data_IF_007866927949
#
_entry.id   IF_007866927949
#
_cell.length_a   1.000
_cell.length_b   1.000
_cell.length_c   1.000
_cell.angle_alpha   90.00
_cell.angle_beta   90.00
_cell.angle_gamma   90.00
#
_symmetry.space_group_name_H-M   'P 1'
#
loop_
_entity.id
_entity.type
_entity.pdbx_description
1 polymer ?
#
# COMPACT_ATOMS: atom_id res chain seq x y z
N UNK A 1 0.94 17.14 -16.18
CA UNK A 1 -0.42 16.46 -15.55
C UNK A 1 -0.58 15.27 -15.27
N UNK A 2 -1.23 14.95 -14.43
CA UNK A 2 -1.61 12.89 -13.86
C UNK A 2 -3.17 13.02 -15.15
N UNK A 3 -2.91 11.41 -15.24
CA UNK A 3 -3.74 11.18 -15.79
C UNK A 3 -4.94 10.78 -14.70
N UNK A 4 -6.23 10.84 -15.05
CA UNK A 4 -7.24 10.86 -14.25
C UNK A 4 -7.73 9.56 -13.86
N UNK A 5 -7.04 8.55 -14.94
CA UNK A 5 -7.78 7.04 -15.07
C UNK A 5 -6.23 6.00 -14.37
N UNK A 6 -5.64 6.38 -14.69
CA UNK A 6 -4.11 5.65 -14.40
C UNK A 6 -2.91 6.41 -13.39
N UNK A 7 -3.62 7.22 -13.30
CA UNK A 7 -2.01 8.53 -12.35
C UNK A 7 -0.61 8.43 -13.25
N UNK A 8 -0.56 8.07 -14.37
CA UNK A 8 0.78 8.42 -14.75
C UNK A 8 0.75 10.04 -15.11
N UNK A 9 2.20 10.72 -14.61
CA UNK A 9 2.65 11.67 -15.83
C UNK A 9 2.56 11.82 -17.16
N UNK A 10 1.62 12.94 -17.03
CA UNK A 10 1.51 13.20 -19.17
C UNK A 10 1.62 14.80 -18.98
N UNK A 11 2.83 14.64 -20.21
CA UNK A 11 3.30 16.17 -20.47
C UNK A 11 1.90 16.95 -21.06
N UNK A 12 2.01 17.95 -20.92
CA UNK A 12 0.90 19.17 -21.22
C UNK A 12 0.75 19.47 -22.54
N UNK A 13 1.45 18.36 -23.55
CA UNK A 13 0.76 18.69 -24.91
C UNK A 13 -0.04 17.25 -25.52
N UNK A 14 -0.16 16.72 -24.86
CA UNK A 14 -0.55 14.83 -25.34
C UNK A 14 -2.52 15.04 -25.38
N UNK A 15 -2.49 15.10 -26.20
CA UNK A 15 -4.27 15.00 -26.65
C UNK A 15 -4.85 13.47 -25.73
N UNK A 16 -4.22 12.16 -25.30
CA UNK A 16 -4.05 11.44 -25.07
C UNK A 16 -3.26 10.68 -23.97
N UNK A 17 -3.34 9.74 -22.90
CA UNK A 17 -2.68 9.15 -22.41
C UNK A 17 -1.79 8.07 -22.79
N UNK A 18 -0.52 8.24 -22.45
CA UNK A 18 0.32 7.16 -23.56
C UNK A 18 0.47 5.68 -23.20
N UNK A 19 -0.31 5.76 -21.72
CA UNK A 19 -0.61 4.46 -20.69
C UNK A 19 -1.87 3.73 -21.05
N UNK A 20 -3.12 4.66 -21.42
CA UNK A 20 -4.00 3.79 -21.50
C UNK A 20 -5.21 4.45 -22.87
N UNK A 21 -4.24 5.38 -23.22
CA UNK A 21 -5.58 6.17 -24.47
C UNK A 21 -6.28 6.38 -23.50
N UNK A 22 -6.46 7.32 -22.43
CA UNK A 22 -7.57 8.31 -22.08
C UNK A 22 -7.40 9.27 -22.47
N UNK A 23 -8.19 10.02 -23.45
CA UNK A 23 -8.36 10.94 -23.78
C UNK A 23 -8.60 12.24 -22.51
N UNK A 24 -7.57 13.14 -22.52
CA UNK A 24 -6.83 13.68 -22.01
C UNK A 24 -7.76 15.66 -22.53
N UNK A 25 -8.93 16.13 -21.69
CA UNK A 25 -9.64 16.97 -22.40
C UNK A 25 -8.66 18.58 -22.25
N UNK A 26 -7.72 18.56 -23.03
CA UNK A 26 -7.42 20.06 -23.64
C UNK A 26 -7.75 21.00 -22.41
N UNK A 27 -7.12 21.58 -21.51
CA UNK A 27 -8.37 22.91 -20.98
C UNK A 27 -8.29 24.02 -22.19
N UNK A 28 -9.55 24.64 -21.78
CA UNK A 28 -9.28 25.97 -22.72
C UNK A 28 -8.30 26.57 -22.69
N UNK A 29 -7.92 27.37 -24.25
CA UNK A 29 -7.08 28.08 -24.31
C UNK A 29 -6.89 29.28 -23.25
N UNK A 30 -6.04 29.71 -22.62
CA UNK A 30 -5.68 30.32 -21.78
C UNK A 30 -6.22 31.95 -22.73
N UNK A 31 -7.42 32.32 -22.33
CA UNK A 31 -7.77 33.78 -22.96
C UNK A 31 -7.13 34.49 -21.65
N UNK A 32 -6.02 35.23 -22.79
CA UNK A 32 -5.11 36.46 -22.36
C UNK A 32 -6.24 37.76 -22.36
N UNK A 33 -6.14 38.33 -21.07
CA UNK A 33 -6.38 39.63 -20.89
C UNK A 33 -7.81 40.12 -21.35
N UNK A 34 -8.48 40.68 -19.95
CA UNK A 34 -9.23 41.46 -19.66
C UNK A 34 -8.58 42.83 -18.37
N UNK A 35 -7.98 43.82 -19.42
CA UNK A 35 -7.09 44.56 -18.28
C UNK A 35 -8.32 45.00 -17.70
N UNK A 36 -8.15 44.58 -16.78
CA UNK A 36 -9.09 45.60 -15.35
C UNK A 36 -7.89 46.65 -14.79
N UNK A 37 -8.71 48.35 -15.17
CA UNK A 37 -8.03 49.42 -14.97
C UNK A 37 -8.40 49.40 -13.26
N UNK A 38 -7.33 50.17 -12.94
CA UNK A 38 -6.93 50.68 -11.26
C UNK A 38 -8.53 51.12 -10.72
N UNK A 39 -8.55 50.37 -9.27
CA UNK A 39 -8.90 51.93 -8.52
C UNK A 39 -9.01 50.86 -7.18
N UNK A 40 -8.63 51.73 -5.70
CA UNK A 40 -7.59 51.33 -4.77
C UNK A 40 -8.71 50.92 -3.61
N UNK A 41 -7.96 50.42 -2.67
CA UNK A 41 -8.73 50.35 -1.18
C UNK A 41 -9.35 49.34 -0.66
N UNK A 42 -8.80 47.99 -0.35
CA UNK A 42 -9.05 47.70 1.25
C UNK A 42 -8.55 46.75 1.76
N UNK A 43 -7.55 46.56 2.66
CA UNK A 43 -6.87 45.61 3.19
C UNK A 43 -8.03 45.49 4.41
N UNK A 44 -7.81 43.67 4.45
CA UNK A 44 -8.12 43.61 5.82
C UNK A 44 -7.84 41.43 5.96
N UNK A 45 -6.66 41.45 6.91
CA UNK A 45 -6.29 40.53 7.59
C UNK A 45 -4.66 40.16 6.77
N UNK A 46 -3.90 41.04 7.48
CA UNK A 46 -2.44 40.67 7.64
C UNK A 46 -2.43 39.17 8.86
N UNK A 47 -1.44 38.64 8.83
CA UNK A 47 -0.96 37.62 10.24
C UNK A 47 -0.23 37.60 10.08
N UNK A 48 0.34 38.23 10.69
CA UNK A 48 1.40 38.10 12.25
C UNK A 48 1.49 37.02 12.51
N UNK A 49 2.42 36.07 12.75
CA UNK A 49 2.41 35.05 13.92
C UNK A 49 3.55 35.79 14.97
N UNK A 50 2.93 35.85 16.31
CA UNK A 50 4.00 35.88 17.29
C UNK A 50 3.55 34.56 18.38
N UNK A 51 4.60 33.67 17.97
CA UNK A 51 4.91 32.83 19.59
C UNK A 51 4.53 33.53 20.60
N UNK A 52 3.61 32.84 21.95
CA UNK A 52 4.26 32.68 22.98
C UNK A 52 3.49 31.51 23.60
N UNK A 53 4.55 30.87 24.23
CA UNK A 53 4.61 30.28 25.31
C UNK A 53 4.08 30.41 27.17
N UNK A 54 3.28 29.16 27.42
CA UNK A 54 3.33 29.48 29.06
C UNK A 54 2.28 29.27 29.37
N UNK A 55 1.98 28.18 30.66
CA UNK A 55 1.57 28.06 31.53
C UNK A 55 -0.23 27.06 31.22
N UNK A 56 0.22 26.05 31.56
CA UNK A 56 -0.88 24.86 32.36
C UNK A 56 -0.82 24.76 33.12
N UNK A 57 -1.22 25.08 34.58
CA UNK A 57 -1.61 24.32 35.48
C UNK A 57 -3.07 24.78 36.05
N UNK A 58 -3.69 23.50 37.11
CA UNK A 58 -5.34 23.24 36.94
C UNK A 58 -5.64 23.95 38.17
N UNK A 59 -7.28 23.58 38.47
CA UNK A 59 -7.73 23.16 38.93
C UNK A 59 -9.55 24.13 38.97
N UNK A 60 -10.68 23.01 39.54
CA UNK A 60 -11.06 22.88 40.48
C UNK A 60 -12.70 21.68 40.06
N UNK A 61 -12.85 21.68 41.38
CA UNK A 61 -13.77 19.95 41.36
C UNK A 61 -15.50 20.49 41.41
N UNK A 62 -16.24 19.56 41.49
CA UNK A 62 -17.68 19.19 41.82
C UNK A 62 -18.82 19.67 41.19
N UNK A 63 -19.81 19.43 40.85
CA UNK A 63 -20.14 18.01 41.44
C UNK A 63 -21.47 17.34 40.72
N UNK A 64 -22.21 16.03 41.48
CA UNK A 64 -23.39 15.73 41.40
C UNK A 64 -24.60 16.12 40.82
N UNK A 65 -25.05 15.67 40.03
CA UNK A 65 -26.45 14.94 40.50
C UNK A 65 -27.12 14.26 39.43
N UNK A 66 -27.58 12.95 40.21
CA UNK A 66 -28.05 11.74 39.78
C UNK A 66 -29.77 12.60 39.65
N UNK A 67 -30.27 11.63 38.39
CA UNK A 67 -31.82 11.23 38.86
C UNK A 67 -32.16 10.50 37.35
N UNK A 68 -32.89 9.16 37.68
CA UNK A 68 -33.64 8.80 36.51
C UNK A 68 -35.01 8.97 35.64
N UNK A 69 -35.47 8.26 35.10
CA UNK A 69 -36.21 7.91 34.55
C UNK A 69 -36.70 7.52 32.76
N UNK A 70 -36.58 6.59 31.97
CA UNK A 70 -37.17 5.89 31.52
C UNK A 70 -38.86 5.85 31.91
N UNK A 71 -40.00 6.17 30.67
CA UNK A 71 -40.51 5.12 30.33
C UNK A 71 -40.15 4.81 28.59
N UNK A 72 -40.16 3.95 28.13
CA UNK A 72 -40.13 3.60 26.20
C UNK A 72 -41.51 2.79 26.39
N UNK A 73 -42.07 4.50 25.56
CA UNK A 73 -43.45 3.46 24.87
C UNK A 73 -43.41 4.26 23.44
N UNK A 74 -43.52 3.20 22.53
CA UNK A 74 -44.49 3.14 21.45
C UNK A 74 -44.62 4.25 20.27
N UNK A 75 -44.05 4.25 19.38
CA UNK A 75 -44.16 4.65 18.27
C UNK A 75 -43.36 5.01 16.94
N UNK A 76 -42.13 3.88 16.07
CA UNK A 76 -41.99 3.58 15.03
C UNK A 76 -41.99 2.09 14.40
N UNK A 77 -42.79 1.46 14.26
CA UNK A 77 -43.37 0.54 13.32
C UNK A 77 -44.49 0.57 13.12
N UNK A 78 -44.93 1.33 11.51
CA UNK A 78 -46.00 0.96 10.53
C UNK A 78 -45.73 2.24 9.41
N UNK A 79 -44.73 2.24 9.00
CA UNK A 79 -44.74 2.57 7.28
C UNK A 79 -43.61 2.94 6.34
N UNK A 80 -43.00 1.19 6.16
CA UNK A 80 -42.39 1.09 4.94
C UNK A 80 -42.44 -0.40 4.79
N UNK A 81 -44.20 -0.49 4.44
CA UNK A 81 -44.22 -2.09 3.78
C UNK A 81 -45.10 -1.98 2.34
N UNK A 82 -44.27 -0.62 1.85
CA UNK A 82 -45.43 -0.21 0.48
C UNK A 82 -43.56 -0.26 -1.04
N UNK A 83 -43.84 -0.59 -1.77
CA UNK A 83 -42.88 -0.28 -3.28
C UNK A 83 -41.44 -0.67 -2.70
N UNK A 84 -41.20 -1.61 -2.95
CA UNK A 84 -40.03 -1.98 -3.80
C UNK A 84 -40.23 -3.40 -5.14
N UNK A 85 -41.24 -3.65 -5.35
CA UNK A 85 -41.51 -4.36 -7.43
C UNK A 85 -40.83 -3.63 -8.14
N UNK A 86 -39.72 -3.79 -8.48
CA UNK A 86 -38.34 -3.67 -9.53
C UNK A 86 -38.52 -5.09 -9.87
N UNK A 87 -38.93 -4.31 -11.68
CA UNK A 87 -39.56 -5.22 -12.30
C UNK A 87 -37.94 -5.90 -12.72
N UNK A 88 -37.40 -7.16 -12.75
CA UNK A 88 -36.18 -7.77 -13.11
C UNK A 88 -36.47 -7.73 -14.73
N UNK A 89 -35.13 -6.56 -15.08
CA UNK A 89 -35.36 -6.86 -16.83
C UNK A 89 -34.67 -7.99 -17.08
N UNK A 90 -35.37 -8.71 -18.36
CA UNK A 90 -35.19 -9.93 -18.90
C UNK A 90 -33.30 -10.19 -19.23
N UNK A 91 -32.67 -11.40 -18.52
CA UNK A 91 -31.77 -11.71 -19.14
C UNK A 91 -31.20 -11.27 -20.76
N UNK A 92 -30.29 -10.57 -20.93
CA UNK A 92 -29.92 -10.55 -21.87
C UNK A 92 -28.91 -11.87 -22.04
N UNK A 93 -28.89 -11.96 -23.66
CA UNK A 93 -27.99 -13.82 -24.02
C UNK A 93 -26.87 -12.85 -23.67
N UNK A 94 -26.03 -14.36 -23.24
CA UNK A 94 -24.67 -14.27 -22.80
C UNK A 94 -23.78 -13.39 -23.91
N UNK A 95 -23.20 -12.45 -23.60
CA UNK A 95 -22.09 -12.04 -24.82
C UNK A 95 -20.89 -12.54 -24.54
N UNK A 96 -20.87 -13.24 -25.42
CA UNK A 96 -19.41 -14.49 -26.07
C UNK A 96 -18.28 -12.99 -25.86
N UNK A 97 -17.91 -13.29 -24.78
CA UNK A 97 -16.77 -12.24 -24.81
C UNK A 97 -15.54 -12.97 -25.57
N UNK A 98 -15.10 -12.42 -26.88
CA UNK A 98 -14.91 -12.61 -28.00
C UNK A 98 -13.08 -12.63 -26.91
N UNK A 99 -12.75 -13.69 -27.08
CA UNK A 99 -11.34 -13.59 -27.01
C UNK A 99 -10.84 -13.60 -27.99
N UNK A 100 -10.44 -12.33 -28.50
CA UNK A 100 -9.00 -11.86 -29.21
C UNK A 100 -8.03 -12.70 -29.31
N UNK A 101 -7.62 -14.12 -29.31
CA UNK A 101 -6.95 -14.53 -29.62
C UNK A 101 -5.56 -13.62 -28.68
N UNK A 102 -5.17 -14.18 -27.90
CA UNK A 102 -3.64 -13.39 -26.89
C UNK A 102 -2.75 -13.70 -28.42
N UNK A 103 -2.53 -12.76 -28.93
CA UNK A 103 -1.50 -12.72 -29.70
C UNK A 103 -0.25 -12.77 -29.50
N UNK A 104 0.01 -14.39 -29.67
CA UNK A 104 1.24 -14.94 -28.69
C UNK A 104 2.27 -14.44 -30.04
N UNK A 105 2.91 -12.73 -29.19
CA UNK A 105 3.80 -12.65 -29.30
C UNK A 105 4.90 -13.63 -29.63
N UNK A 106 5.41 -14.01 -30.70
CA UNK A 106 6.41 -14.75 -30.49
C UNK A 106 7.28 -14.19 -30.06
N UNK A 107 7.67 -15.47 -28.72
CA UNK A 107 8.93 -14.88 -28.17
C UNK A 107 10.05 -14.73 -28.73
N UNK A 108 10.64 -13.79 -28.78
CA UNK A 108 11.90 -13.14 -29.58
C UNK A 108 12.80 -14.23 -30.12
N UNK A 109 13.37 -14.25 -30.75
CA UNK A 109 14.27 -15.26 -31.19
C UNK A 109 15.40 -15.52 -30.28
N UNK A 110 15.49 -14.47 -29.50
CA UNK A 110 16.85 -14.80 -28.22
C UNK A 110 16.12 -15.11 -26.64
N UNK A 111 14.92 -15.00 -26.80
CA UNK A 111 14.35 -15.63 -25.07
C UNK A 111 15.27 -16.98 -24.57
N UNK A 112 15.49 -17.48 -25.62
CA UNK A 112 15.68 -19.27 -25.44
C UNK A 112 16.82 -19.25 -24.79
N UNK A 113 17.77 -18.55 -25.14
CA UNK A 113 19.81 -18.51 -24.78
C UNK A 113 19.54 -17.77 -22.83
N UNK A 114 18.14 -17.29 -22.69
CA UNK A 114 18.29 -16.59 -20.98
C UNK A 114 17.66 -18.02 -20.11
N UNK A 115 17.55 -19.03 -20.72
CA UNK A 115 16.99 -20.13 -20.41
C UNK A 115 17.66 -20.56 -18.55
N UNK A 116 18.65 -20.54 -18.32
CA UNK A 116 19.27 -20.86 -17.37
C UNK A 116 20.54 -19.96 -16.86
N UNK A 117 20.31 -18.77 -16.92
CA UNK A 117 20.93 -17.89 -16.34
C UNK A 117 21.38 -18.26 -14.76
N UNK A 118 22.32 -18.82 -13.62
CA UNK A 118 22.13 -18.93 -12.90
C UNK A 118 22.32 -17.49 -12.01
N UNK A 119 21.27 -17.42 -11.02
CA UNK A 119 21.38 -16.00 -9.96
C UNK A 119 22.48 -15.53 -9.91
N UNK A 120 23.08 -13.98 -10.50
CA UNK A 120 23.96 -13.69 -9.84
C UNK A 120 24.13 -13.32 -8.27
N UNK A 121 24.94 -13.38 -7.64
CA UNK A 121 24.90 -13.01 -6.26
C UNK A 121 25.44 -11.23 -6.16
N UNK A 122 25.35 -10.07 -5.60
CA UNK A 122 25.14 -9.09 -5.43
C UNK A 122 25.49 -8.58 -3.73
N UNK A 123 26.61 -7.68 -3.70
CA UNK A 123 26.20 -7.32 -1.95
C UNK A 123 25.43 -6.17 -2.34
N UNK A 124 24.82 -6.47 -0.64
CA UNK A 124 23.79 -5.74 0.04
C UNK A 124 24.19 -4.32 0.20
N UNK A 125 23.67 -3.23 0.27
CA UNK A 125 24.14 -2.05 0.09
C UNK A 125 23.51 -1.36 1.62
N UNK A 126 24.70 -0.74 2.47
CA UNK A 126 24.35 -0.31 3.71
C UNK A 126 22.92 -0.13 4.04
N UNK A 127 22.04 0.65 3.53
CA UNK A 127 20.91 1.15 3.42
C UNK A 127 19.85 0.14 3.75
N UNK A 128 20.08 -0.81 2.59
CA UNK A 128 19.39 -2.07 2.02
C UNK A 128 19.67 -3.38 3.54
N UNK A 129 20.95 -3.25 4.15
CA UNK A 129 20.85 -4.11 5.19
C UNK A 129 20.27 -3.31 6.77
N UNK A 130 20.25 -1.85 6.98
CA UNK A 130 19.76 -1.54 7.83
C UNK A 130 18.00 -1.57 7.89
N UNK A 131 17.66 -1.88 6.64
CA UNK A 131 16.33 -2.10 6.45
C UNK A 131 15.81 -3.42 6.40
N UNK A 132 17.08 -3.98 6.77
CA UNK A 132 16.50 -5.61 7.10
C UNK A 132 16.33 -5.68 8.13
N UNK A 133 17.68 -5.00 9.01
CA UNK A 133 17.86 -5.25 10.34
C UNK A 133 16.71 -4.56 11.23
N UNK A 134 16.36 -3.37 10.63
CA UNK A 134 14.74 -2.42 11.09
C UNK A 134 13.91 -3.54 11.51
N UNK A 135 13.51 -4.20 10.36
CA UNK A 135 13.13 -5.09 9.91
C UNK A 135 12.59 -6.56 10.98
N UNK A 136 13.53 -6.59 11.21
CA UNK A 136 13.94 -8.26 12.40
C UNK A 136 13.41 -7.44 13.80
N UNK A 137 14.30 -6.36 14.13
CA UNK A 137 14.08 -5.78 15.45
C UNK A 137 12.82 -5.85 16.12
N UNK A 138 12.47 -4.42 15.10
CA UNK A 138 11.27 -3.78 16.40
C UNK A 138 10.41 -5.16 16.22
N UNK A 139 10.01 -6.25 15.72
CA UNK A 139 8.74 -7.02 16.35
C UNK A 139 9.48 -7.84 17.33
N UNK A 140 11.51 -8.12 17.48
CA UNK A 140 11.63 -8.82 18.63
C UNK A 140 11.62 -7.65 19.96
N UNK A 141 12.03 -6.60 19.58
CA UNK A 141 11.85 -5.73 20.69
C UNK A 141 10.16 -5.35 21.26
N UNK A 142 9.43 -5.79 20.90
CA UNK A 142 7.91 -6.04 20.69
C UNK A 142 7.51 -7.40 22.04
N UNK A 143 8.11 -8.22 21.32
CA UNK A 143 8.21 -9.63 22.02
C UNK A 143 9.02 -9.40 23.06
N UNK A 144 9.97 -8.68 23.28
CA UNK A 144 10.85 -9.07 24.81
C UNK A 144 9.74 -8.27 25.72
N UNK A 145 9.31 -6.79 25.07
CA UNK A 145 8.74 -6.56 26.54
C UNK A 145 7.57 -6.60 26.62
N UNK A 146 6.86 -7.61 25.96
CA UNK A 146 5.61 -8.13 26.61
C UNK A 146 6.10 -9.53 26.82
N UNK A 147 6.65 -9.87 27.16
CA UNK A 147 7.37 -10.98 28.21
C UNK A 147 7.83 -10.49 29.20
N UNK A 148 8.33 -9.28 29.26
CA UNK A 148 8.94 -8.72 30.95
C UNK A 148 7.71 -8.02 30.94
N UNK A 149 6.85 -7.45 29.92
CA UNK A 149 5.13 -6.95 31.10
C UNK A 149 4.32 -7.81 31.71
N UNK A 150 4.53 -9.19 30.77
CA UNK A 150 3.52 -10.47 31.55
C UNK A 150 4.41 -10.79 32.63
N UNK A 151 5.32 -11.26 32.68
CA UNK A 151 6.84 -11.76 33.82
C UNK A 151 6.64 -10.99 35.28
N UNK A 152 6.07 -9.40 35.37
CA UNK A 152 5.81 -8.82 36.44
C UNK A 152 4.50 -9.01 36.78
N UNK A 153 3.46 -9.63 36.11
CA UNK A 153 2.26 -10.26 36.69
C UNK A 153 2.12 -11.17 38.00
N UNK A 154 1.04 -11.03 39.01
CA UNK A 154 1.36 -11.87 39.81
C UNK A 154 1.12 -13.10 39.26
N UNK A 155 1.34 -14.76 39.26
CA UNK A 155 0.89 -15.56 38.77
C UNK A 155 -0.34 -16.20 39.28
N UNK A 156 -1.46 -15.52 39.17
CA UNK A 156 -2.82 -16.13 39.78
C UNK A 156 -3.19 -17.50 38.50
N UNK A 157 -3.97 -18.25 38.76
CA UNK A 157 -3.40 -19.90 38.04
C UNK A 157 -4.01 -19.53 36.95
N UNK A 158 -4.78 -18.28 35.92
CA UNK A 158 -5.19 -18.08 35.04
C UNK A 158 -4.59 -18.07 33.96
N UNK A 159 -3.41 -17.64 34.08
CA UNK A 159 -2.29 -17.52 33.36
C UNK A 159 -1.59 -18.16 31.59
N UNK A 160 -1.76 -19.63 31.85
CA UNK A 160 -1.81 -20.71 30.56
C UNK A 160 -2.15 -19.78 29.13
N UNK A 161 -3.10 -19.41 28.96
CA UNK A 161 -3.46 -18.78 28.05
C UNK A 161 -3.09 -17.78 27.43
N UNK A 162 -2.71 -16.68 28.08
CA UNK A 162 -1.48 -15.68 27.71
C UNK A 162 -0.52 -15.93 27.29
N UNK A 163 0.40 -17.12 28.07
CA UNK A 163 1.68 -17.22 27.73
C UNK A 163 1.69 -18.35 26.64
N UNK A 164 0.66 -18.98 26.33
CA UNK A 164 0.48 -19.87 24.79
C UNK A 164 0.61 -18.66 23.74
N UNK A 165 -0.19 -17.78 23.81
CA UNK A 165 -0.63 -16.57 22.71
C UNK A 165 0.59 -16.09 22.56
N UNK A 166 1.09 -15.37 23.69
CA UNK A 166 2.70 -14.88 23.41
C UNK A 166 3.63 -16.14 22.97
N UNK A 167 3.81 -16.99 23.08
CA UNK A 167 4.71 -18.36 22.68
C UNK A 167 4.17 -18.09 21.26
N UNK A 168 3.32 -18.50 20.59
CA UNK A 168 2.25 -18.23 19.28
C UNK A 168 3.19 -17.36 18.41
N UNK A 169 2.63 -16.10 18.91
CA UNK A 169 2.46 -14.72 18.53
C UNK A 169 4.72 -14.19 18.21
N UNK A 170 5.22 -14.97 19.39
CA UNK A 170 6.82 -14.85 19.54
C UNK A 170 7.37 -16.20 18.31
N UNK A 171 6.54 -16.91 18.33
CA UNK A 171 6.78 -17.75 16.81
C UNK A 171 6.72 -17.49 15.54
N UNK A 172 5.44 -16.93 15.40
CA UNK A 172 5.47 -16.24 14.22
C UNK A 172 6.30 -15.23 13.43
N UNK A 173 6.61 -14.30 14.84
CA UNK A 173 6.79 -13.33 14.06
C UNK A 173 8.74 -12.94 14.17
N UNK A 174 8.88 -14.37 15.41
CA UNK A 174 10.59 -14.93 15.66
C UNK A 174 11.14 -15.44 14.14
N UNK A 175 9.81 -16.26 13.74
CA UNK A 175 10.29 -16.69 12.47
C UNK A 175 10.84 -15.31 11.00
N UNK A 176 9.75 -14.83 11.45
CA UNK A 176 9.87 -13.67 10.35
C UNK A 176 11.20 -12.71 10.38
N UNK A 177 11.53 -12.11 11.57
CA UNK A 177 12.80 -11.62 11.96
C UNK A 177 13.91 -12.61 11.57
N UNK A 178 14.15 -13.94 11.92
CA UNK A 178 15.20 -15.47 11.90
C UNK A 178 15.35 -15.03 10.10
N UNK A 179 14.18 -14.88 9.47
CA UNK A 179 14.57 -15.19 8.02
C UNK A 179 14.92 -13.79 7.29
N UNK A 180 14.78 -12.55 8.44
CA UNK A 180 15.27 -11.20 7.84
C UNK A 180 16.83 -11.03 8.35
N UNK A 181 16.88 -11.41 9.33
CA UNK A 181 18.59 -11.92 10.15
C UNK A 181 19.70 -12.44 9.04
N UNK A 182 19.19 -13.90 8.80
CA UNK A 182 19.70 -14.79 7.69
C UNK A 182 19.97 -13.93 6.26
N UNK A 183 18.73 -13.50 5.77
CA UNK A 183 19.43 -12.74 4.97
C UNK A 183 20.27 -11.37 5.00
N UNK A 184 20.27 -10.29 6.15
CA UNK A 184 20.85 -9.50 6.31
C UNK A 184 22.49 -10.08 6.64
N UNK A 185 22.79 -11.38 7.21
CA UNK A 185 24.29 -11.96 7.50
C UNK A 185 24.86 -12.42 6.33
N UNK A 186 23.77 -12.81 4.93
CA UNK A 186 24.08 -13.33 4.42
C UNK A 186 24.88 -12.49 3.28
N UNK A 187 24.52 -10.93 3.42
CA UNK A 187 24.69 -9.79 3.36
C UNK A 187 24.95 -9.68 1.16
N UNK A 188 24.01 -10.66 0.86
CA UNK A 188 23.75 -10.87 -0.62
C UNK A 188 22.56 -11.07 -1.05
N UNK A 189 21.88 -10.23 -2.18
CA UNK A 189 21.13 -10.25 -2.81
C UNK A 189 21.27 -11.21 -4.16
N UNK A 190 19.93 -11.41 -4.43
CA UNK A 190 20.36 -12.28 -5.96
C UNK A 190 19.57 -11.37 -7.44
N UNK A 191 20.33 -11.75 -8.08
CA UNK A 191 20.05 -10.56 -9.39
C UNK A 191 19.77 -12.07 -10.26
N UNK A 192 18.58 -11.50 -11.07
CA UNK A 192 17.83 -12.58 -11.74
C UNK A 192 17.21 -11.86 -13.16
N UNK A 193 17.25 -12.12 -14.14
CA UNK A 193 16.38 -11.50 -15.19
C UNK A 193 15.12 -12.81 -14.89
N UNK A 194 13.85 -12.00 -15.14
CA UNK A 194 12.78 -12.65 -15.45
C UNK A 194 11.78 -11.79 -15.53
N UNK A 195 10.46 -12.46 -16.05
CA UNK A 195 9.32 -11.87 -16.60
C UNK A 195 8.05 -11.51 -15.47
N UNK A 196 7.84 -10.13 -15.85
CA UNK A 196 6.53 -9.90 -14.56
C UNK A 196 5.31 -10.00 -15.38
N UNK A 197 4.47 -11.37 -14.99
CA UNK A 197 3.64 -12.00 -15.23
C UNK A 197 2.21 -10.86 -14.59
N UNK A 198 2.41 -10.90 -13.11
CA UNK A 198 1.45 -9.77 -12.58
C UNK A 198 1.49 -9.22 -11.53
N UNK A 199 0.98 -7.81 -11.18
CA UNK A 199 0.62 -7.07 -10.38
C UNK A 199 -0.41 -6.60 -9.62
N UNK A 200 -0.14 -7.15 -8.47
CA UNK A 200 -1.05 -7.55 -7.25
C UNK A 200 -0.69 -6.81 -6.11
N UNK A 201 -1.90 -5.88 -5.36
CA UNK A 201 -2.24 -5.11 -4.57
C UNK A 201 -3.06 -5.52 -3.50
N UNK A 202 -2.65 -5.74 -2.57
CA UNK A 202 -3.37 -6.24 -0.79
C UNK A 202 -3.84 -5.19 -0.37
N UNK A 203 -5.15 -4.82 -0.02
CA UNK A 203 -5.27 -3.44 1.22
C UNK A 203 -5.37 -4.44 2.22
N UNK A 204 -4.81 -3.53 2.95
CA UNK A 204 -5.27 -3.39 4.74
C UNK A 204 -5.87 -2.06 5.07
N UNK A 205 -6.62 -1.65 6.04
CA UNK A 205 -7.27 -0.79 6.43
C UNK A 205 -6.42 0.07 6.70
N UNK A 206 -5.11 0.33 6.82
CA UNK A 206 -3.89 0.92 7.41
C UNK A 206 -2.49 0.78 6.15
N UNK A 207 -3.38 0.36 6.24
CA UNK A 207 -1.36 -0.37 4.78
C UNK A 207 -2.02 -1.32 3.30
N UNK A 208 -0.95 -1.00 2.37
CA UNK A 208 -0.89 -1.13 1.16
C UNK A 208 0.39 -1.95 1.09
N UNK A 209 0.01 -3.30 0.79
CA UNK A 209 1.16 -4.35 0.39
C UNK A 209 0.97 -4.03 -1.20
N UNK A 210 1.99 -4.21 -1.98
CA UNK A 210 2.40 -4.22 -3.61
C UNK A 210 3.00 -5.52 -3.86
N UNK A 211 2.73 -6.82 -4.59
CA UNK A 211 3.35 -7.64 -5.23
C UNK A 211 3.67 -7.71 -6.71
N UNK A 212 4.63 -8.38 -7.19
CA UNK A 212 5.13 -8.25 -8.12
C UNK A 212 4.80 -9.86 -8.45
N UNK A 213 4.45 -10.51 -9.35
CA UNK A 213 4.85 -12.06 -9.88
C UNK A 213 5.43 -12.19 -11.20
N UNK A 214 6.75 -13.17 -10.80
CA UNK A 214 7.49 -13.46 -11.38
C UNK A 214 7.33 -14.61 -12.27
N UNK A 215 7.97 -14.74 -13.59
CA UNK A 215 7.66 -16.41 -14.16
C UNK A 215 8.39 -16.94 -13.16
N UNK A 216 9.61 -16.97 -12.87
CA UNK A 216 10.53 -18.70 -12.23
C UNK A 216 10.58 -17.72 -10.76
N UNK A 217 11.23 -16.75 -10.30
CA UNK A 217 10.91 -15.96 -8.99
C UNK A 217 9.72 -16.21 -8.14
N UNK A 218 8.63 -16.09 -8.70
CA UNK A 218 6.90 -16.34 -7.80
C UNK A 218 7.04 -14.50 -7.70
N UNK A 219 6.31 -14.83 -6.32
CA UNK A 219 5.42 -13.80 -5.66
C UNK A 219 6.61 -13.18 -5.22
N UNK A 220 7.03 -11.67 -5.62
CA UNK A 220 7.98 -10.88 -4.44
C UNK A 220 6.94 -10.02 -4.15
N UNK A 221 7.68 -9.24 -3.24
CA UNK A 221 7.32 -7.65 -2.31
C UNK A 221 8.09 -6.97 -3.01
N UNK A 222 6.93 -5.92 -3.59
CA UNK A 222 7.87 -4.46 -4.36
C UNK A 222 7.29 -3.52 -4.25
N UNK A 223 8.11 -2.29 -4.17
CA UNK A 223 8.03 -1.18 -3.83
C UNK A 223 6.55 -0.45 -4.19
N UNK A 224 5.90 0.26 -3.86
CA UNK A 224 5.40 1.10 -4.21
C UNK A 224 5.63 2.22 -6.14
N UNK A 225 6.66 2.59 -5.63
CA UNK A 225 7.29 2.83 -7.06
C UNK A 225 7.59 2.38 -7.72
N UNK A 226 8.06 1.25 -7.71
CA UNK A 226 8.53 -0.37 -8.58
C UNK A 226 7.00 -0.45 -9.09
N UNK A 227 5.95 -0.86 -8.23
CA UNK A 227 4.79 -1.10 -8.92
C UNK A 227 4.55 -0.08 -9.86
N UNK A 228 4.12 1.31 -9.50
CA UNK A 228 3.72 2.15 -9.93
C UNK A 228 4.02 2.40 -11.55
N UNK A 229 5.52 2.00 -11.90
CA UNK A 229 6.42 1.87 -13.33
C UNK A 229 6.40 1.08 -13.90
N UNK A 230 5.40 -0.20 -13.37
CA UNK A 230 5.98 -1.66 -13.54
C UNK A 230 5.01 -1.92 -14.99
N UNK A 231 5.46 -2.50 -16.10
CA UNK A 231 4.37 -2.91 -17.06
C UNK A 231 4.11 -4.62 -17.12
N UNK A 232 3.20 -4.94 -17.39
CA UNK A 232 2.68 -6.42 -16.98
C UNK A 232 3.36 -6.73 -18.23
N UNK A 233 4.32 -8.31 -18.48
CA UNK A 233 4.53 -8.82 -19.49
C UNK A 233 5.94 -8.74 -19.91
N UNK A 234 6.63 -7.33 -18.90
CA UNK A 234 7.75 -7.05 -19.65
C UNK A 234 8.63 -7.66 -19.04
N UNK A 235 10.19 -7.80 -19.22
CA UNK A 235 11.40 -8.33 -18.80
C UNK A 235 11.82 -7.34 -17.54
N UNK A 236 12.52 -7.95 -16.25
CA UNK A 236 13.18 -7.39 -15.55
C UNK A 236 14.36 -7.93 -15.37
N UNK A 237 15.48 -7.57 -14.57
CA UNK A 237 16.52 -7.83 -14.07
C UNK A 237 15.71 -7.80 -13.00
N UNK A 238 15.92 -8.13 -12.00
CA UNK A 238 15.44 -8.36 -10.95
C UNK A 238 16.29 -8.62 -9.29
N UNK A 239 16.77 -7.19 -8.21
CA UNK A 239 17.35 -7.98 -7.92
C UNK A 239 16.68 -8.08 -6.16
N UNK A 240 16.68 -9.30 -5.25
CA UNK A 240 15.77 -9.74 -4.80
C UNK A 240 16.75 -10.33 -3.21
N UNK A 241 16.23 -10.50 -2.03
CA UNK A 241 16.47 -11.16 -0.94
C UNK A 241 15.99 -12.75 -1.35
N UNK A 242 16.60 -13.83 -1.23
CA UNK A 242 16.10 -15.00 -1.30
C UNK A 242 15.01 -16.05 -0.72
N UNK A 243 15.60 -15.59 0.71
CA UNK A 243 14.44 -16.08 1.88
C UNK A 243 13.04 -14.62 2.25
N UNK A 244 13.64 -13.56 1.93
CA UNK A 244 12.33 -12.76 2.74
C UNK A 244 12.17 -12.20 1.38
N UNK A 245 12.05 -12.93 -0.04
CA UNK A 245 11.14 -12.12 -0.77
C UNK A 245 11.21 -10.68 -1.11
N UNK A 246 12.36 -10.21 -0.49
CA UNK A 246 12.23 -8.67 -1.11
C UNK A 246 12.87 -8.11 -2.24
N UNK A 247 12.03 -7.54 -2.38
CA UNK A 247 12.38 -6.68 -3.53
C UNK A 247 13.36 -5.74 -3.55
N UNK A 248 14.65 -5.49 -3.99
CA UNK A 248 15.90 -4.16 -4.04
C UNK A 248 15.35 -3.29 -4.96
N UNK A 249 15.90 -3.84 -6.13
CA UNK A 249 15.96 -3.15 -7.43
C UNK A 249 15.11 -3.98 -8.72
N UNK A 250 14.46 -2.91 -9.45
CA UNK A 250 14.14 -3.63 -10.74
C UNK A 250 14.62 -2.63 -11.87
N UNK A 251 14.60 -3.01 -13.12
CA UNK A 251 15.31 -2.27 -13.94
C UNK A 251 14.84 -3.14 -15.35
N UNK A 252 14.07 -2.33 -16.40
CA UNK A 252 13.40 -3.19 -17.30
C UNK A 252 14.34 -3.43 -18.44
N UNK A 253 14.49 -4.25 -18.54
CA UNK A 253 15.44 -4.78 -20.05
C UNK A 253 14.66 -5.09 -20.98
N UNK A 254 14.74 -4.29 -21.89
CA UNK A 254 13.89 -4.20 -23.39
C UNK A 254 13.63 -3.20 -23.29
#
# INVERSE_FOLDING_TARGET
MKCPNCYSNVANSSTTCPRCDWPLRTPPASTASAAFGQSPTANAWGRDQQNDAGVWEPSKPAATAWEPSAPADAAWNQATQALNTWEQPAAEPASTWDQSPMQSVAAPPNATMMGNAMPTSVPLTGGQKAKLLFGAIIPLIVITIGILYVSRAPMTGELSFVWIFIGVLSLIFGWQAITKLIDFFSGVALVQVDRLTKTQIVKNKNSRNYYGHFERIGRLNIGRQNYDTALQGAIYQVTYSARSKSLWAMQQVG
#
